data_IF_662363608220
#
_entry.id   IF_662363608220
#
_cell.length_a   1.000
_cell.length_b   1.000
_cell.length_c   1.000
_cell.angle_alpha   90.00
_cell.angle_beta   90.00
_cell.angle_gamma   90.00
#
_symmetry.space_group_name_H-M   'P 1'
#
loop_
_entity.id
_entity.type
_entity.pdbx_description
1 polymer ?
#
# COMPACT_ATOMS: atom_id res chain seq x y z
N UNK A 1 19.36 -17.94 -9.93
CA UNK A 1 21.00 -17.96 -9.96
C UNK A 1 21.45 -18.12 -8.46
N UNK A 2 20.73 -17.74 -6.98
CA UNK A 2 21.36 -18.15 -5.99
C UNK A 2 21.55 -19.64 -5.68
N UNK A 3 20.50 -20.25 -5.87
CA UNK A 3 20.38 -21.71 -5.88
C UNK A 3 21.36 -22.34 -6.79
N UNK A 4 21.20 -22.04 -7.99
CA UNK A 4 22.08 -22.33 -9.26
C UNK A 4 23.50 -22.35 -8.86
N UNK A 5 23.82 -21.50 -7.93
CA UNK A 5 25.21 -20.72 -7.68
C UNK A 5 25.52 -21.23 -6.27
N UNK A 6 24.57 -22.53 -5.92
CA UNK A 6 24.95 -22.89 -4.74
C UNK A 6 25.09 -22.20 -3.24
N UNK A 7 24.75 -20.82 -3.69
CA UNK A 7 24.74 -20.17 -2.23
C UNK A 7 23.94 -20.52 -1.34
N UNK A 8 24.67 -20.89 -0.07
CA UNK A 8 24.17 -21.10 1.62
C UNK A 8 22.94 -20.15 1.82
N UNK A 9 22.54 -19.21 1.07
CA UNK A 9 21.38 -18.25 1.65
C UNK A 9 20.42 -18.14 0.63
N UNK A 10 20.69 -19.22 -0.57
CA UNK A 10 19.11 -19.49 -0.91
C UNK A 10 18.08 -19.66 -1.16
N UNK A 11 18.39 -20.32 0.15
CA UNK A 11 16.64 -20.47 0.73
C UNK A 11 16.84 -20.05 2.57
N UNK A 12 17.11 -18.96 2.43
CA UNK A 12 17.79 -18.54 3.60
C UNK A 12 15.82 -17.41 3.81
N UNK A 13 15.55 -17.51 5.29
CA UNK A 13 14.19 -16.84 4.64
C UNK A 13 14.39 -15.10 5.12
N UNK A 14 13.71 -14.51 4.36
CA UNK A 14 13.76 -12.91 4.49
C UNK A 14 13.23 -12.71 5.75
N UNK A 15 14.42 -11.26 6.04
CA UNK A 15 14.26 -11.18 7.50
C UNK A 15 13.29 -9.98 7.29
N UNK A 16 12.09 -10.29 8.14
CA UNK A 16 10.60 -9.67 8.58
C UNK A 16 11.11 -8.32 9.21
N UNK A 17 12.23 -7.99 9.89
CA UNK A 17 12.43 -6.92 11.03
C UNK A 17 13.36 -6.03 10.62
N UNK A 18 13.37 -4.91 11.71
CA UNK A 18 14.36 -3.73 11.05
C UNK A 18 15.11 -4.65 12.43
N UNK A 19 16.49 -5.01 12.20
CA UNK A 19 17.35 -5.98 12.72
C UNK A 19 17.75 -5.10 14.19
N UNK A 20 18.13 -3.58 14.16
CA UNK A 20 18.40 -2.76 15.50
C UNK A 20 17.19 -2.63 16.19
N UNK A 21 15.84 -2.97 15.76
CA UNK A 21 14.48 -2.72 16.66
C UNK A 21 14.44 -3.90 17.49
N UNK A 22 15.01 -4.96 17.15
CA UNK A 22 14.53 -6.32 17.68
C UNK A 22 12.60 -6.27 17.63
N UNK A 23 12.36 -7.99 18.56
CA UNK A 23 11.41 -8.56 18.02
C UNK A 23 10.44 -7.00 19.33
N UNK A 24 9.77 -5.84 18.73
CA UNK A 24 8.88 -5.35 19.65
C UNK A 24 7.24 -5.00 19.11
N UNK A 25 6.01 -4.91 19.41
CA UNK A 25 5.23 -4.78 19.09
C UNK A 25 5.75 -3.24 18.41
N UNK A 26 5.10 -3.03 17.04
CA UNK A 26 5.43 -2.09 16.24
C UNK A 26 4.70 -0.56 16.66
N UNK A 27 3.04 -0.79 17.22
CA UNK A 27 2.57 0.37 17.88
C UNK A 27 3.42 0.51 19.02
N UNK A 28 3.41 0.27 19.54
CA UNK A 28 3.95 0.48 20.98
C UNK A 28 5.15 0.75 20.05
N UNK A 29 6.51 0.25 19.63
CA UNK A 29 7.51 1.21 19.37
C UNK A 29 7.28 2.59 18.98
N UNK A 30 6.32 2.89 17.96
CA UNK A 30 6.28 3.68 17.55
C UNK A 30 5.26 5.17 18.34
N UNK A 31 4.66 4.27 19.30
CA UNK A 31 4.17 5.72 20.43
C UNK A 31 5.46 6.13 21.23
N UNK A 32 6.52 5.55 21.01
CA UNK A 32 7.53 6.56 21.86
C UNK A 32 8.04 7.65 21.30
N UNK A 33 7.87 7.84 19.79
CA UNK A 33 8.28 8.79 18.60
C UNK A 33 7.59 9.15 18.65
N UNK A 34 6.28 9.00 18.57
CA UNK A 34 5.00 9.53 17.57
C UNK A 34 3.73 9.66 18.27
N UNK A 35 3.43 10.86 19.21
CA UNK A 35 2.88 11.49 20.07
C UNK A 35 1.20 10.94 19.20
N UNK A 36 0.24 10.32 19.70
CA UNK A 36 -1.52 9.81 19.64
C UNK A 36 -1.79 11.16 19.63
N UNK A 37 -2.39 10.58 18.28
CA UNK A 37 -3.38 11.98 17.98
C UNK A 37 -4.87 10.80 17.38
N UNK A 38 -5.57 11.02 18.91
CA UNK A 38 -6.79 10.14 18.46
C UNK A 38 -7.76 11.29 17.50
N UNK A 39 -8.76 10.33 16.96
CA UNK A 39 -9.30 10.74 15.96
C UNK A 39 -10.82 9.81 15.70
N UNK A 40 -12.14 10.26 14.69
CA UNK A 40 -12.82 9.21 14.65
C UNK A 40 -12.56 8.76 13.43
N UNK A 41 -13.09 7.28 13.29
CA UNK A 41 -13.12 6.42 12.62
C UNK A 41 -14.69 6.69 11.95
N UNK A 42 -14.95 7.09 10.48
CA UNK A 42 -15.91 6.81 9.65
C UNK A 42 -16.39 5.95 8.85
N UNK A 43 -17.57 5.69 8.47
CA UNK A 43 -18.07 5.27 6.94
C UNK A 43 -18.15 6.12 6.14
N UNK A 44 -17.79 5.89 4.26
CA UNK A 44 -18.05 7.33 3.72
C UNK A 44 -18.90 7.65 3.13
N UNK A 45 -20.65 7.51 3.89
CA UNK A 45 -21.78 8.41 3.91
C UNK A 45 -21.92 9.35 5.64
N UNK A 46 -20.14 9.33 5.86
CA UNK A 46 -19.87 9.85 7.06
C UNK A 46 -20.31 9.55 8.27
N UNK A 47 -21.20 7.98 8.76
CA UNK A 47 -21.41 7.90 9.96
C UNK A 47 -20.78 7.67 11.25
N UNK A 48 -20.26 8.05 12.20
CA UNK A 48 -19.21 7.61 12.95
C UNK A 48 -19.48 6.10 13.42
N UNK A 49 -18.12 5.42 13.32
CA UNK A 49 -18.72 3.98 13.85
C UNK A 49 -17.06 3.37 14.96
N UNK A 50 -16.48 4.50 15.14
CA UNK A 50 -15.47 4.17 16.37
C UNK A 50 -14.58 5.80 16.05
N UNK A 51 -13.23 5.23 17.12
CA UNK A 51 -12.08 6.24 17.42
C UNK A 51 -10.99 5.49 16.92
N UNK A 52 -10.07 6.13 16.39
CA UNK A 52 -8.90 5.64 16.45
C UNK A 52 -7.19 6.76 17.16
N UNK A 53 -6.27 5.95 17.46
CA UNK A 53 -5.40 6.44 18.64
C UNK A 53 -4.45 7.73 17.60
N UNK A 54 -4.39 7.46 16.23
CA UNK A 54 -3.52 8.24 15.58
C UNK A 54 -3.53 7.37 13.96
N UNK A 55 -3.48 8.37 12.66
CA UNK A 55 -3.89 7.86 11.32
C UNK A 55 -2.52 7.33 11.11
N UNK A 56 -1.37 7.73 11.50
CA UNK A 56 0.00 6.92 11.56
C UNK A 56 -0.15 5.03 11.52
N UNK A 57 -0.85 4.90 12.65
CA UNK A 57 -0.89 3.13 12.88
C UNK A 57 -2.01 2.42 11.82
N UNK A 58 -2.75 3.18 10.79
CA UNK A 58 -3.46 2.67 9.92
C UNK A 58 -2.72 2.64 8.55
N UNK A 59 -3.43 1.57 7.64
CA UNK A 59 -2.48 1.20 6.19
C UNK A 59 -4.19 1.21 5.21
N UNK A 60 -4.42 1.50 3.92
CA UNK A 60 -5.38 1.14 3.04
C UNK A 60 -5.50 -0.30 3.66
N UNK A 61 -6.48 -0.64 2.88
CA UNK A 61 -6.97 -1.95 2.85
C UNK A 61 -6.53 -2.65 4.34
N UNK A 62 -6.07 -1.97 5.81
CA UNK A 62 -6.27 -2.55 6.87
C UNK A 62 -7.07 -3.19 7.27
N UNK A 63 -7.34 -4.69 8.09
CA UNK A 63 -8.47 -5.39 8.52
C UNK A 63 -8.46 -5.30 10.00
N UNK A 64 -7.30 -5.62 10.17
CA UNK A 64 -7.20 -6.48 11.72
C UNK A 64 -6.98 -4.51 12.63
N UNK A 65 -7.22 -4.61 13.92
CA UNK A 65 -6.45 -3.71 14.76
C UNK A 65 -7.41 -2.37 14.44
N UNK A 66 -9.20 -2.18 14.14
CA UNK A 66 -9.50 -1.33 13.96
C UNK A 66 -10.17 -1.44 15.08
N UNK A 67 -10.67 -2.66 15.89
CA UNK A 67 -11.81 -2.76 17.44
C UNK A 67 -13.11 -2.42 17.01
N UNK A 68 -13.75 -2.10 15.41
CA UNK A 68 -14.61 -2.11 15.63
C UNK A 68 -15.35 -3.46 15.87
N UNK A 69 -16.55 -3.36 16.16
CA UNK A 69 -17.51 -4.13 16.15
C UNK A 69 -18.45 -4.59 15.41
N UNK A 70 -19.00 -5.91 14.83
CA UNK A 70 -20.19 -6.86 14.10
C UNK A 70 -20.92 -5.12 13.99
N UNK A 71 -21.80 -4.86 12.63
CA UNK A 71 -23.07 -4.42 12.45
C UNK A 71 -24.40 -4.96 13.17
N UNK A 72 -24.95 -3.89 13.97
CA UNK A 72 -26.01 -4.58 14.23
C UNK A 72 -27.19 -5.22 13.63
N UNK A 73 -27.19 -5.36 12.29
CA UNK A 73 -27.71 -6.50 11.12
C UNK A 73 -27.33 -7.69 10.74
N UNK A 74 -26.75 -8.27 11.91
CA UNK A 74 -26.09 -9.83 11.81
C UNK A 74 -24.95 -9.73 10.36
N UNK A 75 -24.45 -9.22 10.15
CA UNK A 75 -23.71 -9.31 8.99
C UNK A 75 -22.20 -9.25 9.24
N UNK A 76 -21.81 -10.45 8.96
CA UNK A 76 -20.30 -10.82 9.18
C UNK A 76 -19.43 -10.55 8.73
N UNK A 77 -19.77 -8.88 7.70
CA UNK A 77 -18.55 -8.22 6.91
C UNK A 77 -17.51 -7.70 7.34
N UNK A 78 -16.35 -7.80 7.01
CA UNK A 78 -15.20 -7.22 7.65
C UNK A 78 -15.38 -5.63 7.19
N UNK A 79 -14.35 -5.17 8.11
CA UNK A 79 -14.35 -3.47 8.13
C UNK A 79 -12.96 -3.33 7.48
N UNK A 80 -12.45 -2.51 6.61
CA UNK A 80 -11.45 -2.30 5.68
C UNK A 80 -11.06 -0.72 5.78
N UNK A 81 -9.63 0.31 6.07
CA UNK A 81 -9.47 0.77 6.12
C UNK A 81 -9.00 1.82 4.54
N UNK A 82 -10.50 2.68 4.37
CA UNK A 82 -9.82 3.31 2.49
C UNK A 82 -9.68 4.27 2.26
N UNK A 83 -9.50 4.89 3.20
CA UNK A 83 -9.02 6.67 3.33
C UNK A 83 -8.16 7.14 4.40
N UNK A 84 -7.43 7.71 4.64
CA UNK A 84 -7.02 9.04 5.76
C UNK A 84 -7.24 9.99 5.46
N UNK A 85 -8.14 10.64 5.71
CA UNK A 85 -8.13 12.14 5.70
C UNK A 85 -7.30 12.63 6.65
N UNK A 86 -5.80 13.01 6.42
CA UNK A 86 -4.91 13.67 7.10
C UNK A 86 -5.47 15.27 7.86
N UNK A 87 -6.67 15.97 6.98
CA UNK A 87 -6.73 17.23 7.22
C UNK A 87 -7.85 17.49 8.37
N UNK A 88 -8.52 16.59 8.56
CA UNK A 88 -9.85 16.50 9.04
C UNK A 88 -9.44 15.42 10.40
N UNK A 89 -8.06 14.08 10.54
CA UNK A 89 -7.96 13.33 11.73
C UNK A 89 -9.32 12.78 11.52
N UNK A 90 -9.72 12.04 10.18
CA UNK A 90 -10.41 11.14 10.56
C UNK A 90 -10.35 10.17 9.80
N UNK A 91 -10.28 8.90 9.94
CA UNK A 91 -9.90 7.53 9.26
C UNK A 91 -11.28 6.95 8.38
N UNK A 92 -11.25 6.63 7.49
CA UNK A 92 -12.38 6.49 6.79
C UNK A 92 -12.39 4.79 6.00
N UNK A 93 -13.53 4.18 6.72
CA UNK A 93 -13.49 2.96 6.43
C UNK A 93 -14.95 2.00 5.68
N UNK A 94 -14.62 0.99 5.16
CA UNK A 94 -15.77 0.39 4.61
C UNK A 94 -16.21 -1.03 4.91
N UNK A 95 -17.24 -1.48 5.05
CA UNK A 95 -17.71 -2.64 5.67
C UNK A 95 -18.41 -3.49 4.09
N UNK A 96 -17.55 -4.53 4.19
CA UNK A 96 -17.81 -5.59 3.00
C UNK A 96 -17.36 -5.32 1.51
N UNK A 97 -17.95 -3.99 1.49
CA UNK A 97 -17.25 -3.53 0.20
C UNK A 97 -15.67 -2.78 0.29
N UNK A 98 -15.19 -3.63 -0.78
CA UNK A 98 -13.87 -3.47 -1.45
C UNK A 98 -13.67 -2.69 -2.31
N UNK A 99 -14.74 -2.30 -3.30
CA UNK A 99 -14.83 -1.18 -4.76
C UNK A 99 -14.11 -0.19 -4.34
N UNK A 100 -13.99 0.45 -2.89
CA UNK A 100 -13.81 1.95 -2.83
C UNK A 100 -11.62 1.94 -2.98
N UNK A 101 -11.64 0.31 -2.39
CA UNK A 101 -10.12 0.47 -2.45
C UNK A 101 -9.53 0.09 -3.69
N UNK A 102 -9.90 -0.21 -4.71
CA UNK A 102 -9.61 0.13 -6.43
C UNK A 102 -9.76 1.19 -7.34
N UNK A 103 -8.05 0.17 -7.44
CA UNK A 103 -7.29 1.94 -8.20
C UNK A 103 -7.15 1.64 -9.89
N UNK A 104 -7.77 2.16 -11.00
CA UNK A 104 -7.16 1.96 -12.17
C UNK A 104 -5.78 2.55 -12.26
N UNK A 105 -5.05 3.09 -11.91
CA UNK A 105 -3.69 3.95 -11.74
C UNK A 105 -3.01 4.65 -10.87
N UNK A 106 -2.01 4.99 -11.02
CA UNK A 106 -1.58 6.05 -10.00
C UNK A 106 0.18 7.08 -11.10
N UNK A 107 0.09 7.68 -10.08
CA UNK A 107 0.91 8.82 -10.43
C UNK A 107 2.29 8.95 -9.72
N UNK A 108 3.43 8.72 -10.07
CA UNK A 108 4.96 8.28 -9.54
C UNK A 108 5.75 9.84 -10.25
N UNK A 109 6.92 9.65 -9.54
CA UNK A 109 7.71 11.11 -9.43
C UNK A 109 9.13 10.50 -9.71
N UNK A 110 10.17 10.69 -9.73
CA UNK A 110 11.58 10.66 -9.96
C UNK A 110 11.86 9.12 -10.05
N UNK A 111 11.14 8.59 -11.56
CA UNK A 111 11.49 7.27 -11.60
C UNK A 111 12.81 7.06 -11.97
N UNK A 112 13.60 6.20 -11.48
CA UNK A 112 15.02 5.71 -11.65
C UNK A 112 14.59 4.77 -12.46
N UNK A 113 15.70 4.59 -13.61
CA UNK A 113 15.80 3.94 -15.05
C UNK A 113 17.12 3.42 -15.48
N UNK A 114 16.41 1.89 -15.14
CA UNK A 114 18.06 1.25 -15.65
C UNK A 114 17.91 0.20 -16.89
N UNK A 115 18.79 -0.30 -18.22
CA UNK A 115 20.31 1.14 -17.98
C UNK A 115 19.94 2.90 -18.18
N UNK A 116 19.15 3.05 -18.62
CA UNK A 116 19.01 4.22 -19.11
C UNK A 116 17.47 4.87 -19.13
N UNK A 117 16.75 5.75 -19.45
CA UNK A 117 15.28 6.38 -19.66
C UNK A 117 15.32 6.11 -20.91
N UNK A 118 14.11 5.49 -21.34
CA UNK A 118 13.58 4.81 -22.05
C UNK A 118 13.06 6.69 -23.62
N UNK A 119 13.44 6.05 -24.61
CA UNK A 119 12.62 7.58 -25.48
C UNK A 119 11.41 7.40 -25.52
N UNK A 120 10.92 6.24 -25.43
CA UNK A 120 9.13 6.12 -25.72
C UNK A 120 8.66 7.47 -24.82
N UNK A 121 7.70 8.01 -24.91
CA UNK A 121 6.56 8.63 -23.84
C UNK A 121 5.76 7.82 -23.72
N UNK A 122 5.23 6.59 -24.00
CA UNK A 122 4.67 5.59 -23.46
C UNK A 122 4.67 4.16 -23.92
N UNK A 123 4.73 3.28 -22.72
CA UNK A 123 5.40 2.09 -22.50
C UNK A 123 4.47 1.10 -22.18
N UNK A 124 4.34 0.37 -22.65
CA UNK A 124 3.72 -1.39 -21.79
C UNK A 124 4.75 -1.78 -21.12
N UNK A 125 4.77 -2.08 -19.90
CA UNK A 125 5.74 -2.52 -18.69
C UNK A 125 5.46 -3.78 -17.69
N UNK A 126 5.53 -4.62 -17.30
CA UNK A 126 5.07 -5.09 -15.90
C UNK A 126 5.58 -4.39 -14.54
N UNK A 127 4.17 -4.05 -13.10
CA UNK A 127 4.72 -3.37 -12.58
C UNK A 127 4.58 -4.27 -11.06
N UNK A 128 5.36 -4.08 -10.04
CA UNK A 128 4.97 -4.51 -8.50
C UNK A 128 4.81 -3.34 -7.73
N UNK A 129 3.77 -3.40 -6.62
CA UNK A 129 3.52 -2.48 -6.23
C UNK A 129 3.84 -2.49 -4.16
N UNK A 130 4.48 -3.97 -4.68
CA UNK A 130 4.19 -4.57 -3.12
C UNK A 130 5.38 -5.63 -3.21
N UNK A 131 6.67 -6.16 -2.59
CA UNK A 131 7.22 -7.01 -2.89
C UNK A 131 6.56 -8.59 -2.83
N UNK A 132 5.65 -8.90 -2.42
CA UNK A 132 5.30 -10.43 -2.47
C UNK A 132 4.17 -10.40 -3.21
N UNK A 133 3.70 -9.43 -4.25
CA UNK A 133 2.61 -9.40 -5.38
C UNK A 133 2.96 -10.06 -6.42
N UNK A 134 2.16 -10.76 -7.12
CA UNK A 134 2.27 -10.66 -8.62
C UNK A 134 2.75 -10.03 -9.70
N UNK A 135 3.48 -10.51 -10.83
CA UNK A 135 3.44 -8.78 -11.57
C UNK A 135 2.19 -8.51 -12.33
N UNK A 136 1.84 -7.10 -12.77
CA UNK A 136 1.07 -6.94 -13.22
C UNK A 136 1.06 -5.61 -14.24
N UNK A 137 0.36 -6.16 -15.33
CA UNK A 137 0.61 -5.37 -16.65
C UNK A 137 0.04 -4.11 -16.86
N UNK A 138 0.83 -2.77 -17.06
CA UNK A 138 0.60 -1.60 -16.98
C UNK A 138 0.97 -0.46 -18.53
N UNK A 139 0.49 -0.03 -18.53
CA UNK A 139 0.99 1.33 -19.34
C UNK A 139 1.34 2.39 -18.43
N UNK A 140 2.51 3.05 -18.85
CA UNK A 140 3.10 3.87 -18.50
C UNK A 140 3.00 5.31 -19.57
N UNK A 141 2.69 6.48 -18.82
CA UNK A 141 2.99 7.53 -19.87
C UNK A 141 3.17 8.37 -19.20
N UNK A 142 4.77 8.95 -19.39
CA UNK A 142 5.92 9.84 -19.27
C UNK A 142 5.60 10.91 -19.46
N UNK A 143 5.41 12.10 -18.85
CA UNK A 143 4.93 13.40 -18.46
C UNK A 143 6.36 14.39 -18.17
N UNK A 144 6.35 16.11 -18.03
CA UNK A 144 7.46 16.13 -17.75
C UNK A 144 7.36 16.25 -15.78
N UNK A 145 8.64 15.87 -15.86
CA UNK A 145 8.21 15.83 -14.16
C UNK A 145 7.75 14.38 -13.45
N UNK A 146 7.15 13.89 -14.34
CA UNK A 146 5.81 12.82 -13.65
C UNK A 146 5.55 11.52 -14.70
N UNK A 147 5.16 10.28 -14.35
CA UNK A 147 5.05 9.58 -15.13
C UNK A 147 3.49 8.99 -14.77
N UNK A 148 2.50 8.98 -14.98
CA UNK A 148 1.63 8.56 -14.89
C UNK A 148 1.66 6.56 -15.31
N UNK A 149 0.80 6.05 -14.79
CA UNK A 149 0.68 4.91 -14.38
C UNK A 149 -0.89 3.84 -14.63
N UNK A 150 -1.39 3.51 -15.84
CA UNK A 150 -2.57 2.70 -15.97
C UNK A 150 -2.54 1.57 -15.96
N UNK A 151 -2.94 1.02 -14.93
CA UNK A 151 -3.49 -0.45 -14.85
C UNK A 151 -4.24 -1.32 -15.73
N UNK A 152 -3.96 -2.67 -16.34
CA UNK A 152 -4.38 -3.17 -17.39
C UNK A 152 -5.79 -3.86 -16.72
N UNK A 153 -5.70 -4.24 -15.28
CA UNK A 153 -6.68 -4.59 -13.77
C UNK A 153 -6.41 -3.95 -12.95
N UNK A 154 -7.46 -3.08 -12.32
CA UNK A 154 -7.81 -2.60 -11.10
C UNK A 154 -7.42 -2.92 -10.17
N UNK A 155 -6.04 -2.29 -9.31
CA UNK A 155 -5.49 -2.87 -8.13
C UNK A 155 -5.83 -2.38 -6.87
N UNK A 156 -5.55 -3.33 -6.07
CA UNK A 156 -6.33 -3.08 -4.22
C UNK A 156 -5.56 -2.49 -3.39
N UNK A 157 -5.80 -1.64 -3.02
CA UNK A 157 -5.64 -0.81 -1.47
C UNK A 157 -3.72 -0.69 -2.44
N UNK A 158 -3.70 0.23 -3.34
CA UNK A 158 -2.40 1.47 -3.88
C UNK A 158 -2.26 2.61 -2.81
N UNK A 159 -1.15 2.32 -2.35
CA UNK A 159 -1.07 3.53 -1.26
C UNK A 159 0.22 4.42 -1.46
N UNK A 160 -0.58 5.40 -1.65
CA UNK A 160 0.89 6.58 -1.45
C UNK A 160 1.83 6.66 -0.51
N UNK A 161 2.91 7.21 -1.20
CA UNK A 161 4.35 6.99 -0.31
C UNK A 161 5.19 5.56 -0.29
N UNK A 162 4.29 4.85 -0.53
CA UNK A 162 4.97 3.22 -1.80
C UNK A 162 5.79 3.61 -2.44
N UNK A 163 6.98 2.04 -2.98
CA UNK A 163 7.76 2.68 -3.85
C UNK A 163 6.93 1.24 -5.38
N UNK A 164 6.87 1.69 -6.09
CA UNK A 164 7.02 1.12 -7.50
C UNK A 164 7.93 0.51 -8.60
N UNK A 165 8.37 -0.97 -8.92
CA UNK A 165 9.41 -1.31 -9.65
C UNK A 165 8.84 -1.84 -11.16
N UNK A 166 8.74 -1.02 -11.97
CA UNK A 166 8.46 -1.19 -13.22
C UNK A 166 9.85 -2.58 -13.89
N UNK A 167 9.49 -3.18 -14.86
CA UNK A 167 10.00 -3.56 -14.98
C UNK A 167 9.73 -4.16 -16.88
N UNK A 168 10.40 -4.87 -17.87
CA UNK A 168 10.65 -5.33 -18.96
C UNK A 168 11.58 -6.13 -19.30
N UNK A 169 11.96 -6.59 -20.60
CA UNK A 169 13.08 -7.12 -21.03
C UNK A 169 14.56 -6.56 -21.28
N UNK A 170 13.51 -4.93 -21.51
CA UNK A 170 15.07 -3.87 -21.80
C UNK A 170 15.14 -3.20 -20.73
N UNK A 171 13.98 -2.64 -20.05
CA UNK A 171 14.38 -2.18 -18.50
C UNK A 171 13.80 -2.55 -17.49
N UNK A 172 14.05 -2.06 -16.48
CA UNK A 172 13.73 -2.14 -14.65
C UNK A 172 13.95 -0.56 -13.81
#
# INVERSE_FOLDING_TARGET
IAEENGLATAKKKDSTGICFIGERNFRNFLQTYLPNRPGEIRTLDGKKVGEHLGLMYYTLGQRRGLNLGGTKDGVQDRWFVVEKDMKNNVLLVSHGDEAPLMSKGLVTYDVNWIPCPPQEQTLKMYAKFRYRQPEQGVTLQREKGRTVVWFDEPQRAVTPGQYVVFYNEKYC
#
